data_IF_926602484583
#
_entry.id   IF_926602484583
#
_cell.length_a   1.000
_cell.length_b   1.000
_cell.length_c   1.000
_cell.angle_alpha   90.00
_cell.angle_beta   90.00
_cell.angle_gamma   90.00
#
_symmetry.space_group_name_H-M   'P 1'
#
loop_
_entity.id
_entity.type
_entity.pdbx_description
1 polymer ?
#
# COMPACT_ATOMS: atom_id res chain seq x y z
N UNK A 1 -22.52 19.63 0.87
CA UNK A 1 -21.44 18.62 0.90
C UNK A 1 -21.57 18.33 2.52
N UNK A 2 -21.69 17.20 2.47
CA UNK A 2 -21.80 16.60 4.00
C UNK A 2 -20.66 15.71 4.33
N UNK A 3 -20.01 16.78 4.81
CA UNK A 3 -18.82 16.88 5.64
C UNK A 3 -18.72 15.28 6.97
N UNK A 4 -17.92 14.48 7.09
CA UNK A 4 -17.97 13.95 7.61
C UNK A 4 -18.46 13.97 8.96
N UNK A 5 -18.65 13.50 9.95
CA UNK A 5 -19.09 14.21 11.19
C UNK A 5 -18.34 14.25 12.18
N UNK A 6 -17.12 15.19 12.80
CA UNK A 6 -16.46 15.31 13.74
C UNK A 6 -16.54 14.21 14.80
N UNK A 7 -17.47 14.15 15.46
CA UNK A 7 -17.12 12.83 16.25
C UNK A 7 -17.11 11.62 15.63
N UNK A 8 -17.57 11.54 14.49
CA UNK A 8 -17.13 9.96 13.90
C UNK A 8 -15.95 9.74 13.37
N UNK A 9 -15.22 10.94 13.11
CA UNK A 9 -13.97 10.70 12.81
C UNK A 9 -13.16 10.41 14.14
N UNK A 10 -13.28 11.34 15.51
CA UNK A 10 -12.56 10.72 16.73
C UNK A 10 -12.51 9.44 16.81
N UNK A 11 -14.17 9.06 16.77
CA UNK A 11 -14.55 7.84 17.30
C UNK A 11 -13.79 6.53 16.77
N UNK A 12 -13.18 7.32 14.97
CA UNK A 12 -12.61 6.12 14.14
C UNK A 12 -11.38 6.10 14.19
N UNK A 13 -10.58 7.29 14.78
CA UNK A 13 -9.20 7.28 15.16
C UNK A 13 -9.03 6.86 16.65
N UNK A 14 -9.87 6.87 17.54
CA UNK A 14 -9.95 6.12 19.18
C UNK A 14 -9.91 4.78 18.74
N UNK A 15 -10.88 4.19 17.51
CA UNK A 15 -10.82 3.17 17.66
C UNK A 15 -9.64 1.99 16.90
N UNK A 16 -9.30 2.88 15.95
CA UNK A 16 -7.90 2.41 15.51
C UNK A 16 -6.55 2.37 16.15
N UNK A 17 -7.10 3.34 16.83
CA UNK A 17 -5.17 3.37 17.70
C UNK A 17 -5.31 2.35 19.57
N UNK A 18 -6.56 2.39 19.55
CA UNK A 18 -6.73 0.97 20.45
C UNK A 18 -6.41 0.05 19.78
N UNK A 19 -6.90 -0.09 18.69
CA UNK A 19 -6.54 -1.45 17.71
C UNK A 19 -5.03 -1.58 17.64
N UNK A 20 -4.44 -0.99 17.17
CA UNK A 20 -3.15 -0.90 16.95
C UNK A 20 -1.77 -1.15 18.31
N UNK A 21 -2.60 -0.33 19.19
CA UNK A 21 -1.89 -0.36 20.48
C UNK A 21 -2.31 -1.99 21.22
N UNK A 22 -3.41 -2.59 20.68
CA UNK A 22 -3.36 -4.36 21.03
C UNK A 22 -3.14 -4.81 20.26
N UNK A 23 -3.06 -4.34 18.90
CA UNK A 23 -2.22 -5.43 18.05
C UNK A 23 -0.45 -5.71 18.50
N UNK A 24 0.01 -4.49 18.88
CA UNK A 24 1.19 -4.13 19.00
C UNK A 24 1.40 -5.18 20.42
N UNK A 25 0.76 -4.98 21.35
CA UNK A 25 0.68 -5.69 22.64
C UNK A 25 1.03 -7.11 22.70
N UNK A 26 -0.09 -7.25 21.71
CA UNK A 26 -0.32 -8.95 21.82
C UNK A 26 0.43 -10.14 21.03
N UNK A 27 1.07 -9.13 19.92
CA UNK A 27 2.38 -9.54 19.24
C UNK A 27 3.45 -9.66 19.83
N UNK A 28 4.06 -9.08 20.67
CA UNK A 28 4.84 -9.17 22.00
C UNK A 28 4.91 -10.54 22.27
N UNK A 29 4.00 -10.83 22.56
CA UNK A 29 3.35 -12.36 23.66
C UNK A 29 3.87 -13.47 23.37
N UNK A 30 3.90 -13.87 22.26
CA UNK A 30 4.00 -15.38 21.66
C UNK A 30 4.08 -15.80 19.89
N UNK A 31 6.10 -15.02 20.00
CA UNK A 31 5.93 -15.51 18.13
C UNK A 31 5.78 -17.03 17.78
N UNK A 32 4.99 -16.81 16.36
CA UNK A 32 4.94 -17.88 16.32
C UNK A 32 4.51 -17.77 14.87
N UNK A 33 4.79 -18.70 13.84
CA UNK A 33 4.44 -18.77 12.19
C UNK A 33 3.01 -18.96 12.07
N UNK A 34 2.12 -18.54 11.94
CA UNK A 34 0.74 -18.53 11.27
C UNK A 34 0.24 -19.12 10.62
N UNK A 35 -0.27 -20.06 10.89
CA UNK A 35 -1.09 -21.18 10.01
C UNK A 35 -2.17 -20.46 8.76
N UNK A 36 -2.24 -21.18 7.32
CA UNK A 36 -2.80 -20.95 6.20
C UNK A 36 -4.26 -20.79 6.84
N UNK A 37 -4.75 -21.37 7.32
CA UNK A 37 -6.13 -21.20 8.25
C UNK A 37 -6.00 -19.91 8.94
N UNK A 38 -5.70 -19.51 9.86
CA UNK A 38 -5.49 -18.27 10.80
C UNK A 38 -4.95 -16.97 9.86
N UNK A 39 -4.35 -17.58 8.90
CA UNK A 39 -4.31 -16.19 7.79
C UNK A 39 -5.37 -15.83 6.94
N UNK A 40 -5.91 -16.97 6.32
CA UNK A 40 -7.03 -16.38 6.07
C UNK A 40 -8.54 -15.97 6.96
N UNK A 41 -8.49 -16.44 7.95
CA UNK A 41 -9.84 -16.10 8.80
C UNK A 41 -9.31 -14.64 9.04
N UNK A 42 -8.00 -13.92 9.57
CA UNK A 42 -7.79 -13.06 9.70
C UNK A 42 -8.25 -11.95 8.27
N UNK A 43 -7.27 -12.43 7.45
CA UNK A 43 -8.03 -11.69 6.27
C UNK A 43 -9.37 -11.39 5.99
N UNK A 44 -10.13 -12.81 6.53
CA UNK A 44 -11.63 -12.45 6.41
C UNK A 44 -11.77 -11.12 7.35
N UNK A 45 -11.45 -11.62 8.43
CA UNK A 45 -11.89 -10.30 9.66
C UNK A 45 -11.81 -8.82 9.51
N UNK A 46 -10.76 -8.46 8.75
CA UNK A 46 -10.24 -7.33 8.21
C UNK A 46 -10.96 -6.88 6.95
N UNK A 47 -11.25 -7.62 5.82
CA UNK A 47 -12.04 -7.46 4.52
C UNK A 47 -13.61 -7.02 5.38
N UNK A 48 -14.21 -8.14 6.20
CA UNK A 48 -15.31 -8.08 6.97
C UNK A 48 -15.30 -6.49 7.74
N UNK A 49 -14.54 -5.90 8.28
CA UNK A 49 -14.23 -4.67 9.02
C UNK A 49 -14.09 -3.75 8.09
N UNK A 50 -13.58 -3.55 7.09
CA UNK A 50 -13.49 -2.55 5.72
C UNK A 50 -15.31 -2.03 5.58
N UNK A 51 -15.62 -3.61 5.35
CA UNK A 51 -17.16 -3.24 4.48
C UNK A 51 -17.89 -2.62 5.55
N UNK A 52 -17.85 -3.21 6.86
CA UNK A 52 -18.88 -2.78 7.97
C UNK A 52 -18.55 -0.75 8.09
N UNK A 53 -17.10 -0.76 7.95
CA UNK A 53 -16.45 0.71 7.96
C UNK A 53 -16.93 1.42 6.85
N UNK A 54 -17.17 1.01 5.80
CA UNK A 54 -17.70 1.80 4.67
C UNK A 54 -18.62 1.48 4.36
N UNK A 55 -19.46 0.83 5.29
CA UNK A 55 -21.40 0.74 5.43
C UNK A 55 -21.16 1.84 6.68
N UNK A 56 -20.40 2.22 7.54
CA UNK A 56 -20.89 3.39 8.59
C UNK A 56 -20.38 4.48 7.81
N UNK A 57 -19.38 4.77 6.91
CA UNK A 57 -19.14 5.84 6.47
C UNK A 57 -20.32 6.49 5.55
N UNK A 58 -21.12 4.80 4.49
CA UNK A 58 -22.37 5.73 4.39
C UNK A 58 -23.67 6.41 5.18
N UNK A 59 -23.49 5.47 6.09
CA UNK A 59 -24.64 6.19 6.99
C UNK A 59 -24.75 7.22 7.67
N UNK A 60 -23.08 7.51 7.99
CA UNK A 60 -22.67 8.96 8.14
C UNK A 60 -22.15 10.15 7.81
N UNK A 61 -21.74 9.83 6.11
CA UNK A 61 -21.38 10.78 5.47
C UNK A 61 -22.11 10.52 4.11
N UNK A 62 -22.87 9.38 4.03
CA UNK A 62 -23.34 9.71 2.34
C UNK A 62 -22.41 8.62 1.40
N UNK A 63 -23.18 8.31 -0.05
CA UNK A 63 -22.51 7.51 -0.68
C UNK A 63 -21.60 7.88 -1.57
N UNK A 64 -21.45 9.10 -1.76
CA UNK A 64 -20.66 9.65 -2.44
C UNK A 64 -18.73 8.99 -1.36
N UNK A 65 -18.53 9.65 0.06
CA UNK A 65 -17.75 9.62 0.54
C UNK A 65 -17.92 7.86 1.02
N UNK A 66 -18.51 6.65 0.93
CA UNK A 66 -18.33 5.56 1.16
C UNK A 66 -17.86 5.05 -0.20
N UNK A 67 -18.35 5.45 -1.31
CA UNK A 67 -17.57 5.16 -2.17
C UNK A 67 -16.30 5.09 -2.53
N UNK A 68 -15.55 6.18 -2.36
CA UNK A 68 -14.60 6.95 -2.34
C UNK A 68 -13.59 5.96 -1.55
N UNK A 69 -14.46 5.53 0.01
CA UNK A 69 -13.19 4.84 0.73
C UNK A 69 -13.13 3.30 0.06
N UNK A 70 -14.41 2.45 -0.46
CA UNK A 70 -14.12 1.34 -1.18
C UNK A 70 -13.44 1.35 -2.36
N UNK A 71 -13.38 2.08 -3.32
CA UNK A 71 -12.23 3.00 -4.05
C UNK A 71 -10.98 2.99 -3.52
N UNK A 72 -10.51 3.44 -2.61
CA UNK A 72 -9.16 3.92 -2.52
C UNK A 72 -8.94 3.15 -1.76
N UNK A 73 -9.71 1.89 -0.77
CA UNK A 73 -9.16 1.26 0.09
C UNK A 73 -8.83 -0.31 -1.11
N UNK A 74 -10.04 -0.94 -1.95
CA UNK A 74 -9.16 -1.74 -3.11
C UNK A 74 -7.93 -1.24 -3.88
N UNK A 75 -7.88 0.04 -4.31
CA UNK A 75 -6.35 0.29 -4.69
C UNK A 75 -4.79 0.18 -4.52
N UNK A 76 -5.67 0.74 -2.73
CA UNK A 76 -4.24 0.35 -1.39
C UNK A 76 -4.28 -0.72 -1.49
N UNK A 77 -5.24 -2.00 -1.41
CA UNK A 77 -4.88 -2.96 -1.16
C UNK A 77 -4.11 -3.69 -2.25
N UNK A 78 -4.81 -3.91 -3.54
CA UNK A 78 -4.09 -4.15 -4.54
C UNK A 78 -2.72 -3.67 -4.92
N UNK A 79 -2.17 -2.50 -4.40
CA UNK A 79 -0.85 -1.67 -4.48
C UNK A 79 -0.49 -2.48 -3.67
N UNK A 80 -0.92 -2.64 -2.48
CA UNK A 80 0.18 -3.19 -1.54
C UNK A 80 0.18 -4.76 -1.32
N UNK A 81 -0.65 -5.57 -2.52
CA UNK A 81 -0.03 -7.40 -2.36
C UNK A 81 1.55 -6.95 -3.70
N UNK A 82 1.46 -6.18 -4.49
CA UNK A 82 2.39 -6.01 -5.03
C UNK A 82 3.51 -5.68 -4.23
N UNK A 83 3.66 -4.84 -3.05
CA UNK A 83 4.66 -4.41 -2.21
C UNK A 83 5.44 -5.57 -1.77
N UNK A 84 4.27 -6.36 -1.20
CA UNK A 84 4.70 -7.76 -0.14
C UNK A 84 5.82 -8.62 -1.01
N UNK A 85 5.64 -8.53 -2.34
CA UNK A 85 7.04 -9.26 -3.13
C UNK A 85 8.73 -8.59 -2.84
N UNK A 86 7.88 -7.45 -2.57
CA UNK A 86 9.64 -6.54 -2.11
C UNK A 86 10.08 -6.55 -0.93
N UNK A 87 8.99 -6.90 0.24
CA UNK A 87 9.45 -7.40 1.82
C UNK A 87 9.48 -8.93 1.33
N UNK A 88 8.85 -9.87 0.99
CA UNK A 88 9.70 -11.18 0.83
C UNK A 88 10.88 -11.00 0.25
N UNK A 89 11.15 -10.07 -0.71
CA UNK A 89 12.68 -9.86 -1.36
C UNK A 89 13.81 -9.52 0.35
N UNK A 90 13.35 -8.80 0.51
CA UNK A 90 14.57 -8.13 1.76
C UNK A 90 14.50 -8.97 2.97
N UNK A 91 13.42 -9.94 3.37
CA UNK A 91 13.26 -10.90 4.21
C UNK A 91 14.09 -11.83 4.28
N UNK A 92 14.18 -12.08 2.45
CA UNK A 92 14.81 -13.67 2.24
C UNK A 92 16.58 -12.74 2.18
N UNK A 93 16.93 -11.35 1.38
CA UNK A 93 18.14 -11.09 1.29
C UNK A 93 18.90 -10.95 2.50
N UNK A 94 18.12 -10.78 3.72
CA UNK A 94 18.41 -10.36 5.05
C UNK A 94 18.67 -11.16 6.32
N UNK A 95 18.05 -12.62 5.57
CA UNK A 95 17.94 -13.97 5.93
C UNK A 95 17.38 -14.26 7.37
N UNK A 96 16.36 -13.60 7.34
CA UNK A 96 15.28 -12.80 8.93
C UNK A 96 14.87 -14.41 8.99
N UNK A 97 14.94 -14.39 10.49
CA UNK A 97 14.44 -15.93 10.70
C UNK A 97 12.74 -16.22 10.41
N UNK A 98 12.10 -16.91 10.46
CA UNK A 98 11.14 -17.01 10.30
C UNK A 98 10.11 -16.54 11.61
N UNK A 99 10.45 -16.74 12.81
CA UNK A 99 9.82 -16.26 13.98
C UNK A 99 9.83 -14.99 13.71
N UNK A 100 10.75 -14.42 13.37
CA UNK A 100 10.87 -12.68 13.82
C UNK A 100 10.00 -12.12 12.69
N UNK A 101 9.91 -12.85 11.60
CA UNK A 101 9.48 -12.20 10.31
C UNK A 101 7.92 -11.50 10.53
N UNK A 102 7.05 -11.85 11.03
CA UNK A 102 6.05 -11.43 12.55
C UNK A 102 6.09 -10.38 12.86
N UNK A 103 7.07 -10.32 13.85
CA UNK A 103 7.47 -8.80 14.49
C UNK A 103 8.19 -7.98 13.36
N UNK A 104 8.82 -7.96 12.88
CA UNK A 104 9.01 -7.06 11.58
C UNK A 104 8.35 -6.57 10.71
N UNK A 105 7.49 -7.52 10.39
CA UNK A 105 6.46 -6.94 9.53
C UNK A 105 5.70 -5.84 10.51
N UNK A 106 4.63 -6.30 11.47
CA UNK A 106 4.14 -5.38 12.68
C UNK A 106 4.63 -4.08 12.57
N UNK A 107 5.79 -3.88 13.38
CA UNK A 107 7.03 -2.88 13.42
C UNK A 107 6.70 -2.14 11.78
N UNK A 108 7.07 -2.39 10.86
CA UNK A 108 7.62 -2.13 9.35
C UNK A 108 6.21 -1.49 8.82
N UNK A 109 5.30 -2.20 9.50
CA UNK A 109 3.85 -1.81 8.81
C UNK A 109 3.61 -0.60 10.38
N UNK A 110 3.34 -0.34 11.10
CA UNK A 110 3.81 0.53 12.08
C UNK A 110 4.29 1.91 11.52
N UNK A 111 5.08 1.32 11.17
CA UNK A 111 6.54 2.61 10.65
C UNK A 111 5.78 3.33 9.40
N UNK A 112 5.51 2.13 8.56
CA UNK A 112 4.81 2.95 7.16
C UNK A 112 3.19 3.68 7.42
N UNK A 113 2.54 3.42 8.42
CA UNK A 113 1.38 3.73 8.67
C UNK A 113 1.55 5.35 9.29
N UNK A 114 2.82 5.39 10.09
CA UNK A 114 2.66 7.02 10.52
C UNK A 114 3.66 8.24 9.27
N UNK A 115 4.36 7.08 8.50
CA UNK A 115 4.76 7.92 7.90
C UNK A 115 3.76 8.38 6.77
N UNK A 116 2.80 7.32 6.57
CA UNK A 116 1.81 8.02 5.18
C UNK A 116 0.64 8.52 5.41
N UNK A 117 0.77 8.41 7.37
CA UNK A 117 0.05 9.28 7.52
C UNK A 117 0.19 11.25 7.62
N UNK A 118 2.07 11.06 7.65
CA UNK A 118 2.44 12.05 7.79
C UNK A 118 2.30 12.76 5.81
N UNK A 119 2.96 11.84 4.86
CA UNK A 119 2.65 12.33 3.64
C UNK A 119 1.23 12.53 2.97
N UNK A 120 -0.26 11.65 3.42
CA UNK A 120 -1.35 12.20 3.36
C UNK A 120 -1.80 13.81 3.87
N UNK A 121 -1.30 13.85 4.93
CA UNK A 121 -1.35 15.37 5.49
C UNK A 121 -0.68 16.69 4.69
N UNK A 122 0.63 15.88 4.49
CA UNK A 122 1.20 17.08 3.34
C UNK A 122 0.78 17.53 2.18
N UNK A 123 0.91 16.08 1.58
CA UNK A 123 -0.11 15.72 0.28
C UNK A 123 -1.38 16.63 0.22
N UNK A 124 -2.26 16.50 1.56
CA UNK A 124 -3.70 17.36 1.29
C UNK A 124 -3.74 19.03 1.06
N UNK A 125 -2.47 19.39 2.07
CA UNK A 125 -2.38 20.66 2.23
C UNK A 125 -1.76 21.41 1.11
N UNK A 126 -1.07 20.59 0.28
CA UNK A 126 -0.29 20.81 -1.37
C UNK A 126 -1.51 20.77 -2.42
N UNK A 127 -2.33 19.71 -2.41
CA UNK A 127 -3.37 19.64 -3.15
C UNK A 127 -5.20 20.50 -3.07
N UNK A 128 -4.73 20.81 -1.97
CA UNK A 128 -6.07 22.19 -1.63
C UNK A 128 -4.97 23.47 -1.66
N UNK A 129 -3.81 23.51 -2.24
CA UNK A 129 -3.07 24.91 -3.03
C UNK A 129 -3.28 24.73 -3.88
N UNK A 130 -2.32 23.83 -4.71
CA UNK A 130 -1.92 23.87 -5.99
C UNK A 130 -2.95 22.48 -6.69
N UNK A 131 -3.70 23.00 -7.48
CA UNK A 131 -4.61 22.34 -8.58
C UNK A 131 -3.12 21.80 -9.37
N UNK A 132 -2.41 22.31 -9.61
CA UNK A 132 -1.27 22.04 -11.24
C UNK A 132 -0.71 20.95 -10.27
N UNK A 133 -0.73 20.43 -9.24
CA UNK A 133 0.11 19.48 -9.00
C UNK A 133 0.00 17.79 -9.18
N UNK A 134 -1.96 17.97 -9.55
CA UNK A 134 -2.29 16.62 -10.19
C UNK A 134 -1.86 16.43 -11.62
N UNK A 135 -1.22 17.66 -12.45
CA UNK A 135 -0.75 17.25 -13.61
C UNK A 135 0.50 16.39 -13.11
N UNK A 136 1.37 16.44 -12.27
CA UNK A 136 2.47 15.75 -11.91
C UNK A 136 2.42 14.57 -11.43
N UNK A 137 1.41 14.32 -10.48
CA UNK A 137 0.62 12.96 -9.68
C UNK A 137 0.44 12.26 -11.30
N UNK A 138 -0.32 13.04 -12.05
CA UNK A 138 -1.10 12.02 -13.22
C UNK A 138 0.07 11.45 -13.98
N UNK A 139 0.61 12.47 -14.65
CA UNK A 139 1.85 11.88 -15.53
C UNK A 139 3.04 11.12 -15.00
N UNK A 140 3.21 11.54 -13.35
CA UNK A 140 4.07 10.42 -12.67
C UNK A 140 3.05 8.83 -12.40
N UNK A 141 1.96 8.66 -12.43
CA UNK A 141 1.06 7.43 -12.40
C UNK A 141 0.90 6.83 -13.77
N UNK A 142 0.84 7.66 -14.57
CA UNK A 142 0.84 7.57 -15.88
C UNK A 142 2.35 6.76 -16.26
N UNK A 143 3.36 7.00 -16.04
CA UNK A 143 4.56 6.78 -16.22
C UNK A 143 5.29 5.63 -15.47
N UNK A 144 4.44 5.46 -14.48
CA UNK A 144 4.11 3.91 -13.53
C UNK A 144 4.04 2.76 -13.88
N UNK A 145 2.50 3.18 -14.76
CA UNK A 145 1.32 2.11 -15.47
C UNK A 145 2.10 1.80 -16.64
N UNK A 146 3.25 2.68 -17.53
CA UNK A 146 3.79 2.01 -18.74
C UNK A 146 5.16 1.23 -18.19
N UNK A 147 5.68 1.87 -17.12
CA UNK A 147 6.79 0.83 -16.52
C UNK A 147 6.52 -0.32 -16.24
N UNK A 148 5.23 -0.66 -15.61
CA UNK A 148 5.02 -2.04 -15.11
C UNK A 148 4.57 -2.87 -16.33
N UNK A 149 3.90 -2.15 -17.09
CA UNK A 149 3.66 -3.34 -18.54
C UNK A 149 5.21 -3.47 -19.44
N UNK A 150 5.79 -2.33 -19.97
CA UNK A 150 6.55 -2.60 -20.41
C UNK A 150 8.16 -3.28 -19.92
N UNK A 151 8.35 -2.77 -18.55
CA UNK A 151 9.34 -3.56 -17.97
C UNK A 151 9.48 -5.02 -17.27
N UNK A 152 8.94 -5.86 -18.34
CA UNK A 152 9.00 -7.16 -18.52
C UNK A 152 9.88 -7.98 -17.14
N UNK A 153 10.37 -9.17 -16.83
CA UNK A 153 10.79 -9.98 -15.68
C UNK A 153 12.15 -9.84 -15.53
N UNK A 154 12.63 -8.71 -15.69
CA UNK A 154 13.95 -8.25 -14.97
C UNK A 154 13.79 -8.80 -13.66
N UNK A 155 14.97 -9.81 -13.36
CA UNK A 155 15.06 -9.80 -11.90
C UNK A 155 14.90 -8.66 -11.56
N UNK A 156 14.19 -8.48 -10.54
CA UNK A 156 14.37 -7.88 -9.18
C UNK A 156 15.12 -7.71 -8.34
N UNK A 157 16.50 -7.81 -8.64
CA UNK A 157 17.53 -7.99 -8.28
C UNK A 157 17.66 -6.91 -6.63
N UNK A 158 17.14 -6.85 -5.90
CA UNK A 158 17.26 -6.32 -4.74
C UNK A 158 18.55 -5.33 -4.40
N UNK A 159 18.31 -4.13 -5.60
CA UNK A 159 19.52 -2.99 -4.98
C UNK A 159 19.42 -2.64 -3.39
N UNK A 160 20.45 -2.85 -2.62
CA UNK A 160 20.65 -2.37 -1.29
C UNK A 160 21.04 -0.69 -1.13
N UNK A 161 19.95 -0.20 -1.06
CA UNK A 161 19.51 1.63 -0.85
C UNK A 161 20.66 2.00 -0.72
N UNK A 162 21.27 3.38 -1.48
CA UNK A 162 22.14 4.13 -1.11
C UNK A 162 22.80 4.20 0.13
N UNK A 163 21.16 4.86 1.26
CA UNK A 163 21.38 5.30 2.40
C UNK A 163 21.63 4.15 3.57
N UNK A 164 21.36 2.64 3.53
CA UNK A 164 21.38 1.34 3.97
C UNK A 164 23.17 1.48 3.54
N UNK A 165 23.78 1.10 2.31
CA UNK A 165 25.03 1.05 2.07
C UNK A 165 25.74 2.25 2.98
N UNK A 166 25.17 3.44 3.04
CA UNK A 166 25.92 4.47 3.85
C UNK A 166 26.21 4.22 5.28
N UNK A 167 25.07 3.86 6.23
CA UNK A 167 24.64 3.62 6.94
C UNK A 167 25.90 2.41 7.85
N UNK A 168 25.78 1.27 6.88
CA UNK A 168 26.33 0.27 7.03
C UNK A 168 27.90 0.39 7.27
N UNK A 169 28.01 1.38 6.75
CA UNK A 169 29.92 2.19 6.70
C UNK A 169 30.01 2.95 7.93
N UNK A 170 28.96 3.42 8.82
CA UNK A 170 29.27 4.32 9.67
C UNK A 170 29.17 3.41 11.42
N UNK A 171 28.19 2.38 11.02
CA UNK A 171 27.67 1.84 11.58
C UNK A 171 28.08 0.53 12.42
N UNK A 172 28.54 -0.12 13.38
CA UNK A 172 28.96 -1.71 13.28
C UNK A 172 27.76 -1.86 14.05
N UNK A 173 27.54 -2.82 13.15
CA UNK A 173 26.32 -4.11 13.07
C UNK A 173 27.32 -5.84 13.25
N UNK A 174 26.62 -6.18 14.06
CA UNK A 174 26.84 -7.76 14.11
C UNK A 174 25.85 -8.36 13.16
N UNK A 175 26.80 -9.58 12.73
CA UNK A 175 26.35 -10.53 11.44
C UNK A 175 25.09 -11.26 12.31
N UNK A 176 24.90 -11.54 13.49
CA UNK A 176 23.81 -12.68 13.80
C UNK A 176 22.61 -11.52 14.55
N UNK A 177 21.63 -11.96 14.28
CA UNK A 177 19.99 -11.45 15.21
C UNK A 177 19.93 -11.90 16.87
N UNK A 178 20.07 -11.18 17.39
CA UNK A 178 19.61 -11.55 18.49
C UNK A 178 18.16 -11.48 19.34
N UNK A 179 17.43 -12.06 18.76
CA UNK A 179 15.76 -11.97 19.10
C UNK A 179 15.23 -10.79 18.00
N UNK A 180 14.55 -9.76 18.97
CA UNK A 180 14.03 -9.06 19.02
C UNK A 180 14.65 -7.59 19.05
N UNK A 181 16.09 -7.66 19.44
CA UNK A 181 16.90 -6.62 20.06
C UNK A 181 17.23 -5.62 18.41
N UNK A 182 17.19 -4.44 18.52
CA UNK A 182 18.20 -3.80 17.87
C UNK A 182 19.45 -3.58 18.47
N UNK A 183 20.30 -3.55 19.56
CA UNK A 183 21.39 -3.78 19.94
C UNK A 183 21.44 -4.92 21.01
N UNK A 184 22.74 -5.42 20.73
CA UNK A 184 23.65 -6.84 22.01
C UNK A 184 24.90 -5.94 22.15
N UNK A 185 25.22 -6.92 23.36
CA UNK A 185 26.78 -6.50 23.43
C UNK A 185 27.53 -7.29 23.30
N UNK A 186 28.70 -7.34 22.40
CA UNK A 186 30.02 -8.37 22.54
C UNK A 186 31.02 -7.53 22.63
N UNK A 187 31.64 -8.66 23.85
CA UNK A 187 32.89 -8.19 24.22
C UNK A 187 33.03 -6.66 24.98
N UNK A 188 31.86 -6.44 25.87
CA UNK A 188 31.40 -5.27 26.25
C UNK A 188 31.67 -3.88 25.32
N UNK A 189 31.13 -4.15 24.26
CA UNK A 189 30.79 -2.88 23.16
C UNK A 189 29.25 -3.66 22.86
N UNK A 190 28.81 -1.73 22.52
CA UNK A 190 28.02 -1.67 21.83
C UNK A 190 27.59 -2.24 20.41
N UNK A 191 26.79 -3.32 19.97
CA UNK A 191 26.95 -3.53 18.35
C UNK A 191 25.20 -3.48 17.72
N UNK A 192 24.91 -3.18 17.01
CA UNK A 192 23.51 -2.93 16.43
C UNK A 192 23.21 -4.60 15.97
N UNK A 193 22.26 -4.98 15.74
CA UNK A 193 21.63 -6.00 15.30
C UNK A 193 21.17 -5.69 13.89
N UNK A 194 20.87 -7.06 12.86
CA UNK A 194 20.77 -6.59 11.47
C UNK A 194 19.29 -6.51 11.42
N UNK A 195 18.81 -6.27 12.75
CA UNK A 195 17.03 -6.42 12.82
C UNK A 195 17.06 -5.03 12.42
N UNK A 196 17.94 -3.69 12.54
CA UNK A 196 17.64 -2.23 12.63
C UNK A 196 18.00 -1.82 11.18
N UNK A 197 18.79 -2.86 10.56
CA UNK A 197 18.66 -2.64 8.90
C UNK A 197 17.59 -2.98 7.84
N UNK A 198 16.86 -3.99 8.27
CA UNK A 198 15.82 -4.61 8.28
C UNK A 198 14.76 -3.49 8.34
N UNK A 199 14.33 -3.02 9.50
CA UNK A 199 13.64 -2.03 9.73
C UNK A 199 13.63 -1.01 8.98
N UNK A 200 15.12 0.02 8.74
CA UNK A 200 15.17 1.02 7.94
C UNK A 200 14.75 0.70 6.46
N UNK A 201 15.26 -0.51 6.29
CA UNK A 201 14.99 -0.95 4.85
C UNK A 201 13.66 -0.97 4.05
N UNK A 202 12.65 -1.73 5.32
CA UNK A 202 11.69 -1.81 4.90
C UNK A 202 10.73 -0.59 5.06
N UNK A 203 11.05 0.58 6.55
CA UNK A 203 10.67 1.71 5.95
C UNK A 203 10.99 2.65 4.67
N UNK A 204 12.44 2.62 4.25
CA UNK A 204 12.48 3.17 2.98
C UNK A 204 11.88 2.93 1.73
N UNK A 205 11.65 1.48 1.85
CA UNK A 205 10.78 1.10 0.78
C UNK A 205 9.45 1.54 0.44
N UNK A 206 8.57 1.09 2.01
CA UNK A 206 7.72 2.10 2.13
C UNK A 206 7.02 3.16 1.35
N UNK A 207 8.32 4.29 2.07
CA UNK A 207 8.24 5.67 1.78
C UNK A 207 8.14 5.63 0.01
N UNK A 208 9.06 4.62 -0.66
CA UNK A 208 9.03 4.72 -2.31
C UNK A 208 7.53 4.13 -2.65
N UNK A 209 6.96 3.53 -2.31
CA UNK A 209 5.70 3.28 -2.71
C UNK A 209 4.56 3.69 -2.29
N UNK A 210 4.75 4.93 -1.04
CA UNK A 210 3.79 5.80 -0.86
C UNK A 210 3.71 7.30 -2.09
N UNK A 211 4.90 6.69 -2.53
CA UNK A 211 4.77 7.86 -3.85
C UNK A 211 3.80 7.65 -5.08
N UNK A 212 3.48 6.34 -5.01
CA UNK A 212 2.67 5.93 -6.04
C UNK A 212 1.10 5.39 -5.43
N UNK A 213 0.83 5.15 -4.11
CA UNK A 213 -0.27 4.90 -3.74
C UNK A 213 -1.23 6.17 -3.03
N UNK A 214 -0.60 6.87 -2.83
CA UNK A 214 -0.58 8.11 -2.51
C UNK A 214 -1.82 9.59 -3.62
N UNK A 215 -0.91 9.54 -4.55
CA UNK A 215 -1.49 9.93 -5.14
C UNK A 215 -2.52 9.33 -6.22
N UNK A 216 -2.23 8.31 -6.60
CA UNK A 216 -3.75 6.96 -7.06
C UNK A 216 -4.75 7.33 -5.75
N UNK A 217 -4.85 7.38 -4.58
CA UNK A 217 -6.08 7.73 -3.72
C UNK A 217 -6.31 9.13 -3.88
N UNK A 218 -5.83 10.08 -3.61
CA UNK A 218 -5.67 11.47 -4.30
C UNK A 218 -6.58 11.88 -4.97
N UNK A 219 -6.59 10.82 -6.19
CA UNK A 219 -7.23 10.99 -7.69
C UNK A 219 -8.64 9.93 -7.50
N UNK A 220 -8.53 9.77 -6.85
CA UNK A 220 -10.45 8.66 -6.21
C UNK A 220 -10.71 9.90 -5.08
N UNK A 221 -10.18 10.65 -3.97
CA UNK A 221 -11.13 11.61 -3.42
C UNK A 221 -10.07 12.42 -2.41
N UNK A 222 -10.32 13.76 -2.19
CA UNK A 222 -9.65 14.97 -1.55
C UNK A 222 -9.48 14.70 -0.27
N UNK A 223 -10.88 13.97 0.26
CA UNK A 223 -10.89 13.97 1.90
C UNK A 223 -9.59 13.34 2.78
N UNK A 224 -9.11 14.14 3.66
CA UNK A 224 -7.81 13.27 3.79
C UNK A 224 -8.08 12.22 5.13
N UNK A 225 -9.85 12.06 5.45
CA UNK A 225 -10.25 11.32 6.41
C UNK A 225 -10.21 9.88 5.53
N UNK A 226 -10.98 10.18 4.28
CA UNK A 226 -10.71 8.82 3.56
C UNK A 226 -9.71 8.35 2.98
N UNK A 227 -9.02 9.06 2.76
CA UNK A 227 -7.64 8.71 2.33
C UNK A 227 -6.95 7.96 3.53
N UNK A 228 -6.63 8.79 4.20
CA UNK A 228 -6.47 7.53 5.55
C UNK A 228 -6.58 6.36 6.30
N UNK A 229 -7.92 6.41 5.77
CA UNK A 229 -9.04 5.43 6.59
C UNK A 229 -8.66 4.10 5.73
N UNK A 230 -8.91 4.61 4.70
CA UNK A 230 -8.61 3.33 3.09
C UNK A 230 -7.40 2.83 3.27
N UNK A 231 -5.86 3.51 3.26
CA UNK A 231 -4.73 3.31 3.50
C UNK A 231 -4.93 2.20 5.03
N UNK A 232 -5.22 2.66 6.15
CA UNK A 232 -5.31 1.88 7.12
C UNK A 232 -5.77 0.67 7.28
N UNK A 233 -7.18 0.60 6.30
CA UNK A 233 -7.96 -0.88 6.43
C UNK A 233 -7.32 -1.99 5.28
N UNK A 234 -6.49 -0.91 4.29
CA UNK A 234 -5.99 -2.10 3.41
C UNK A 234 -4.36 -2.30 4.37
N UNK A 235 -3.65 -1.85 4.78
CA UNK A 235 -2.24 -2.20 5.66
C UNK A 235 -2.78 -3.13 6.60
N UNK A 236 -4.14 -3.14 7.31
CA UNK A 236 -4.76 -4.37 8.39
C UNK A 236 -4.85 -5.27 7.81
N UNK A 237 -4.41 -6.01 7.52
CA UNK A 237 -4.41 -7.55 6.68
C UNK A 237 -3.12 -8.12 5.93
N UNK A 238 -2.64 -6.90 6.19
CA UNK A 238 -1.30 -6.97 5.09
C UNK A 238 -0.33 -8.18 5.54
N UNK A 239 0.18 -8.30 6.67
CA UNK A 239 1.21 -8.89 7.58
C UNK A 239 0.51 -10.75 7.26
N UNK A 240 -0.84 -11.12 7.38
CA UNK A 240 -1.54 -12.14 7.29
C UNK A 240 -1.25 -12.47 6.03
N UNK A 241 -1.55 -11.74 4.78
CA UNK A 241 -1.05 -12.04 3.69
C UNK A 241 -0.12 -12.26 3.28
N UNK A 242 1.14 -11.96 3.69
CA UNK A 242 2.46 -11.98 3.72
C UNK A 242 2.85 -13.34 3.81
N UNK A 243 2.87 -13.84 4.74
CA UNK A 243 2.58 -15.37 5.15
C UNK A 243 1.64 -16.54 4.26
N UNK A 244 0.55 -15.75 3.85
CA UNK A 244 -0.07 -16.90 2.78
C UNK A 244 0.22 -16.54 1.83
N UNK A 245 1.25 -15.57 0.92
CA UNK A 245 0.90 -15.31 -0.43
C UNK A 245 2.69 -15.95 0.07
N UNK A 246 3.50 -15.94 0.80
CA UNK A 246 5.07 -16.85 0.38
C UNK A 246 4.66 -18.36 0.24
N UNK A 247 3.34 -19.05 0.31
CA UNK A 247 2.81 -20.12 -1.03
C UNK A 247 2.25 -19.89 -2.61
N UNK A 248 1.78 -18.38 -2.67
CA UNK A 248 0.65 -17.90 -3.97
C UNK A 248 1.37 -17.18 -4.69
N UNK A 249 2.46 -16.53 -4.55
CA UNK A 249 3.17 -15.44 -5.09
C UNK A 249 3.52 -16.02 -6.54
N UNK A 250 3.96 -17.29 -6.88
CA UNK A 250 3.85 -17.56 -8.18
C UNK A 250 2.49 -17.74 -9.00
N UNK A 251 1.59 -17.54 -8.49
CA UNK A 251 0.22 -17.75 -9.17
C UNK A 251 -0.67 -16.29 -9.27
N UNK A 252 -0.28 -15.61 -8.72
CA UNK A 252 -0.88 -14.06 -9.62
C UNK A 252 0.09 -12.81 -10.84
N UNK A 253 0.39 -14.15 -11.47
CA UNK A 253 1.44 -13.56 -12.94
C UNK A 253 0.95 -12.43 -13.42
N UNK A 254 -0.52 -12.17 -13.44
CA UNK A 254 -1.53 -11.32 -14.36
C UNK A 254 -1.69 -9.76 -13.85
N UNK A 255 -1.36 -9.86 -12.25
CA UNK A 255 -2.07 -8.69 -11.08
C UNK A 255 -1.11 -7.44 -11.09
N UNK A 256 0.24 -7.66 -11.69
CA UNK A 256 1.12 -6.11 -12.14
C UNK A 256 0.57 -5.53 -13.65
N UNK A 257 -0.18 -6.36 -14.57
CA UNK A 257 -0.74 -5.51 -15.47
C UNK A 257 -2.37 -5.07 -14.97
N UNK A 258 -2.76 -5.85 -14.45
CA UNK A 258 -4.43 -5.06 -13.71
C UNK A 258 -3.75 -3.64 -13.23
N UNK A 259 -2.88 -4.03 -11.92
CA UNK A 259 -2.45 -2.27 -11.43
C UNK A 259 -2.05 -1.33 -12.49
N UNK A 260 -1.35 -1.90 -13.44
CA UNK A 260 -1.06 -0.96 -14.90
C UNK A 260 -1.80 -0.10 -15.16
N UNK A 261 -3.05 -1.15 -15.52
CA UNK A 261 -3.91 -0.16 -15.64
C UNK A 261 -5.36 0.55 -14.94
N UNK A 262 -5.17 0.17 -13.81
CA UNK A 262 -5.86 1.29 -12.62
C UNK A 262 -4.97 2.54 -12.76
N UNK A 263 -3.69 2.00 -12.29
CA UNK A 263 -2.60 3.28 -12.05
C UNK A 263 -3.03 4.84 -13.38
N UNK A 264 -2.98 3.83 -14.48
CA UNK A 264 -2.72 4.35 -16.21
C UNK A 264 -4.56 5.23 -16.07
N UNK A 265 -5.56 4.63 -15.63
CA UNK A 265 -6.87 5.58 -15.20
C UNK A 265 -6.69 6.16 -14.72
N UNK A 266 -5.93 6.27 -13.32
CA UNK A 266 -6.04 7.00 -12.16
C UNK A 266 -5.05 8.42 -12.44
N UNK A 267 -4.29 8.11 -13.26
CA UNK A 267 -3.21 8.95 -13.73
C UNK A 267 -3.87 9.82 -15.11
N UNK A 268 -4.97 9.35 -15.98
CA UNK A 268 -5.24 10.26 -16.91
C UNK A 268 -6.60 11.08 -16.12
N UNK A 269 -6.97 10.12 -15.22
CA UNK A 269 -8.14 11.24 -13.89
C UNK A 269 -7.73 12.25 -13.79
N UNK A 270 -6.66 12.15 -12.96
CA UNK A 270 -5.93 13.54 -12.17
C UNK A 270 -5.10 14.62 -13.39
N UNK A 271 -4.81 14.13 -14.76
CA UNK A 271 -4.51 14.86 -15.71
C UNK A 271 -6.16 15.69 -16.36
N UNK A 272 -6.90 14.75 -16.34
CA UNK A 272 -8.51 15.61 -16.36
C UNK A 272 -8.92 16.70 -15.67
N UNK A 273 -8.77 16.64 -14.25
CA UNK A 273 -9.12 16.92 -12.87
C UNK A 273 -8.24 18.52 -12.94
N UNK A 274 -6.80 18.00 -13.29
CA UNK A 274 -5.94 19.30 -13.43
C UNK A 274 -6.67 19.81 -14.53
N UNK A 275 -6.40 20.13 -15.67
CA UNK A 275 -7.06 20.01 -16.24
C UNK A 275 -8.67 21.29 -16.16
N UNK A 276 -9.35 20.93 -15.85
CA UNK A 276 -10.71 21.54 -15.45
C UNK A 276 -10.47 22.61 -14.50
N UNK A 277 -9.43 22.11 -13.43
CA UNK A 277 -9.34 23.22 -12.38
C UNK A 277 -8.11 23.79 -12.68
N UNK A 278 -7.84 24.47 -14.05
CA UNK A 278 -6.53 24.65 -14.79
C UNK A 278 -6.37 26.41 -14.66
N UNK A 279 -4.79 26.72 -13.95
CA UNK A 279 -4.87 28.16 -13.54
C UNK A 279 -3.22 28.22 -13.77
N UNK A 280 -2.44 27.57 -14.88
CA UNK A 280 -1.39 27.44 -15.79
C UNK A 280 -1.82 28.41 -16.62
N UNK A 281 -0.99 29.60 -16.83
CA UNK A 281 -1.11 30.52 -17.80
C UNK A 281 -0.84 30.21 -19.23
N UNK A 282 0.13 28.95 -19.18
CA UNK A 282 0.27 28.14 -21.00
C UNK A 282 0.02 27.17 -21.53
N UNK A 283 -1.42 26.96 -20.28
CA UNK A 283 -2.21 26.04 -20.82
C UNK A 283 -3.85 26.77 -20.59
N UNK A 284 -4.06 26.74 -21.68
CA UNK A 284 -5.88 27.67 -22.23
C UNK A 284 -5.93 29.36 -21.70
N UNK A 285 -4.42 29.61 -21.46
CA UNK A 285 -4.35 31.32 -20.76
C UNK A 285 -4.76 31.25 -19.48
N UNK A 286 -4.66 30.46 -18.99
CA UNK A 286 -4.76 30.44 -17.15
C UNK A 286 -6.41 29.42 -16.71
N UNK A 287 -7.48 29.24 -17.85
CA UNK A 287 -8.45 29.07 -18.05
C UNK A 287 -9.05 27.97 -17.69
N UNK A 288 -9.97 27.44 -16.81
CA UNK A 288 -10.46 25.92 -17.08
C UNK A 288 -10.68 25.09 -18.24
N UNK A 289 -10.80 24.52 -18.79
CA UNK A 289 -10.46 23.57 -20.04
C UNK A 289 -12.17 23.46 -19.87
N UNK A 290 -13.41 23.59 -20.32
CA UNK A 290 -14.46 22.91 -20.06
C UNK A 290 -15.38 21.92 -20.99
N UNK A 291 -14.34 21.61 -21.88
CA UNK A 291 -14.67 20.15 -22.85
C UNK A 291 -14.30 19.00 -21.95
N UNK A 292 -13.42 19.17 -20.73
CA UNK A 292 -13.10 17.98 -20.07
C UNK A 292 -14.25 17.29 -19.36
N UNK A 293 -14.19 15.91 -19.54
CA UNK A 293 -15.44 15.73 -18.72
C UNK A 293 -14.85 15.32 -17.36
N UNK A 294 -16.15 15.44 -16.27
CA UNK A 294 -15.73 14.76 -14.75
C UNK A 294 -16.11 13.32 -14.63
N UNK A 295 -14.98 12.37 -14.18
CA UNK A 295 -15.29 10.88 -13.71
C UNK A 295 -16.21 10.83 -12.70
N UNK A 296 -17.22 10.85 -12.57
CA UNK A 296 -17.83 10.62 -11.63
C UNK A 296 -17.23 8.92 -10.49
N UNK A 297 -16.86 9.27 -9.35
CA UNK A 297 -16.38 8.51 -8.21
C UNK A 297 -16.77 6.52 -8.82
N UNK A 298 -18.44 6.43 -8.51
CA UNK A 298 -18.63 5.08 -8.92
C UNK A 298 -17.80 4.50 -10.23
N UNK A 299 -17.36 5.32 -11.40
CA UNK A 299 -16.86 4.81 -12.52
C UNK A 299 -15.20 4.25 -12.58
N UNK A 300 -14.71 4.82 -11.16
CA UNK A 300 -13.68 4.30 -10.84
C UNK A 300 -13.65 3.37 -10.15
N UNK A 301 -14.76 3.07 -9.08
CA UNK A 301 -14.83 1.94 -8.64
C UNK A 301 -14.90 0.67 -9.44
N UNK A 302 -15.65 1.25 -10.44
CA UNK A 302 -16.21 -0.13 -11.56
C UNK A 302 -15.08 -0.49 -12.14
N UNK A 303 -13.96 0.41 -12.74
CA UNK A 303 -12.80 0.03 -13.29
C UNK A 303 -12.22 -0.58 -12.45
N UNK A 304 -11.71 -0.50 -11.21
CA UNK A 304 -10.84 -1.01 -10.38
C UNK A 304 -11.05 -2.36 -10.03
N UNK A 305 -12.83 -2.61 -10.07
CA UNK A 305 -13.24 -3.54 -9.40
C UNK A 305 -13.04 -4.97 -11.05
N UNK A 306 -13.24 -4.06 -11.41
CA UNK A 306 -13.19 -5.49 -13.15
C UNK A 306 -11.65 -5.14 -13.37
N UNK A 307 -10.54 -4.06 -13.82
CA UNK A 307 -9.31 -4.32 -14.04
C UNK A 307 -8.58 -5.52 -13.37
N UNK A 308 -8.61 -5.33 -11.86
CA UNK A 308 -8.11 -6.29 -10.93
C UNK A 308 -8.74 -7.49 -10.56
N UNK A 309 -10.33 -7.82 -10.84
CA UNK A 309 -11.06 -8.83 -10.91
C UNK A 309 -10.83 -9.88 -11.94
N UNK A 310 -10.67 -9.18 -13.16
CA UNK A 310 -10.29 -9.71 -14.48
C UNK A 310 -8.78 -10.45 -14.58
N UNK A 311 -7.66 -9.83 -13.83
CA UNK A 311 -6.47 -9.71 -14.12
C UNK A 311 -5.72 -10.83 -12.85
N UNK A 312 -6.67 -11.40 -11.57
CA UNK A 312 -6.88 -12.27 -10.71
C UNK A 312 -7.33 -13.48 -11.23
N UNK A 313 -8.49 -13.45 -11.81
CA UNK A 313 -9.25 -14.62 -12.99
C UNK A 313 -8.02 -15.15 -13.67
N UNK A 314 -7.70 -14.16 -14.59
CA UNK A 314 -6.68 -14.77 -15.26
C UNK A 314 -5.33 -15.19 -14.64
N UNK A 315 -4.90 -14.97 -14.25
CA UNK A 315 -4.04 -15.89 -12.99
C UNK A 315 -4.28 -16.94 -12.86
N UNK A 316 -5.24 -17.47 -11.96
CA UNK A 316 -6.28 -18.48 -11.99
C UNK A 316 -6.31 -19.41 -12.68
N UNK A 317 -6.59 -18.53 -13.84
CA UNK A 317 -6.95 -19.50 -15.26
C UNK A 317 -5.57 -20.30 -15.56
N UNK A 318 -4.24 -19.31 -16.04
CA UNK A 318 -3.14 -19.73 -16.44
C UNK A 318 -2.61 -20.83 -15.58
N UNK A 319 -2.55 -20.63 -14.01
CA UNK A 319 -2.41 -21.73 -13.10
C UNK A 319 -2.61 -23.33 -13.55
N UNK A 320 -3.98 -22.94 -13.77
CA UNK A 320 -4.69 -24.58 -13.72
C UNK A 320 -4.39 -25.41 -15.37
N UNK A 321 -4.25 -24.12 -15.68
CA UNK A 321 -3.42 -24.70 -17.62
C UNK A 321 -2.53 -25.30 -17.27
N UNK A 322 -1.70 -24.54 -16.60
CA UNK A 322 -0.30 -25.10 -16.26
C UNK A 322 -0.51 -26.68 -15.57
N UNK A 323 -0.54 -26.53 -14.69
CA UNK A 323 -0.88 -27.25 -13.76
C UNK A 323 -1.83 -28.86 -14.19
N UNK A 324 -2.72 -28.73 -15.21
CA UNK A 324 -3.14 -29.86 -16.22
C UNK A 324 -2.45 -29.97 -17.33
N UNK A 325 -1.43 -29.17 -17.78
CA UNK A 325 -0.61 -30.00 -18.75
C UNK A 325 0.84 -30.62 -17.97
N UNK A 326 0.88 -29.95 -16.74
CA UNK A 326 2.52 -30.92 -15.91
C UNK A 326 1.77 -32.39 -15.31
N UNK A 327 0.24 -32.45 -15.75
CA UNK A 327 -0.54 -33.83 -15.25
C UNK A 327 -0.48 -34.78 -16.13
N UNK A 328 -0.35 -34.21 -17.53
CA UNK A 328 -0.72 -35.09 -19.04
C UNK A 328 0.97 -35.31 -18.84
N UNK A 329 1.77 -34.73 -19.24
CA UNK A 329 3.20 -34.78 -19.17
C UNK A 329 4.46 -36.10 -18.31
#
# INVERSE_FOLDING_TARGET
>A
MSETPVAFMIATFAVLIAFFVVDLFVIGRKPHVPSTKECVQHIAFFVVMALIFGGLVWCFSGSKPAIEFYSGWLTEYSLSIDNLFVFVIIMSNFAVPKVLQKYVLSVGITVALILRGCFILVGAAIIQRFTWVFFLFGAFLIYTAIKLVVGGDDDEEYHENGLIRMLRKVIRITDDYDGEKLRTEKDGKSYWTPMLIVFLTIGTTDVMFAFDSIPAIFGLTKDPFIVFTSNVFALLGLQQLYFLLGALLDKLVYLPVGLAFVLGFIGIKLVMEALSGNTLPFINGGHPVSWVPEVPTWVSLVVIVVAIGSSAIASVMKMKSVEAAKSEA
#
